data_IF_156525547149
#
_entry.id   IF_156525547149
#
_cell.length_a   1.000
_cell.length_b   1.000
_cell.length_c   1.000
_cell.angle_alpha   90.00
_cell.angle_beta   90.00
_cell.angle_gamma   90.00
#
_symmetry.space_group_name_H-M   'P 1'
#
loop_
_entity.id
_entity.type
_entity.pdbx_description
1 polymer ?
#
# COMPACT_ATOMS: atom_id res chain seq x y z
N UNK A 1 -18.17 -8.12 14.04
CA UNK A 1 -17.38 -9.74 14.51
C UNK A 1 -16.63 -9.66 13.74
N UNK A 2 -16.29 -10.60 13.13
CA UNK A 2 -15.37 -10.49 12.53
C UNK A 2 -15.07 -9.34 11.54
N UNK A 3 -16.02 -8.40 12.19
CA UNK A 3 -15.36 -7.65 11.34
C UNK A 3 -14.44 -6.57 11.92
N UNK A 4 -13.46 -7.38 11.78
CA UNK A 4 -11.95 -6.47 11.71
C UNK A 4 -12.05 -5.01 10.67
N UNK A 5 -12.28 -4.02 11.12
CA UNK A 5 -11.81 -2.80 10.98
C UNK A 5 -10.90 -3.09 9.70
N UNK A 6 -10.79 -3.09 8.56
CA UNK A 6 -9.33 -3.13 7.68
C UNK A 6 -9.31 -2.33 7.21
N UNK A 7 -8.21 -1.68 7.26
CA UNK A 7 -7.68 0.02 6.94
C UNK A 7 -6.31 -0.11 5.82
N UNK A 8 -6.86 0.82 4.47
CA UNK A 8 -5.73 1.29 3.13
C UNK A 8 -5.09 2.28 3.90
N UNK A 9 -3.88 2.10 3.41
CA UNK A 9 -2.90 3.15 3.46
C UNK A 9 -2.47 3.47 1.99
N UNK A 10 -2.70 4.60 1.29
CA UNK A 10 -1.82 4.67 -0.02
C UNK A 10 -1.13 5.60 0.11
N UNK A 11 0.07 5.31 -0.37
CA UNK A 11 1.46 6.44 -0.21
C UNK A 11 1.92 6.37 -1.79
N UNK A 12 1.26 8.06 -2.34
CA UNK A 12 2.20 7.89 -3.68
C UNK A 12 3.43 8.88 -3.50
N UNK A 13 4.17 9.02 -5.08
CA UNK A 13 5.15 10.09 -4.79
C UNK A 13 6.20 10.17 -6.15
N UNK A 14 6.67 10.95 -6.12
CA UNK A 14 7.13 11.41 -7.61
C UNK A 14 8.75 10.88 -7.64
N UNK A 15 9.04 10.27 -8.78
CA UNK A 15 10.50 9.73 -8.84
C UNK A 15 10.95 9.64 -10.36
N UNK A 16 12.53 9.44 -10.35
CA UNK A 16 12.72 9.35 -11.77
C UNK A 16 13.06 8.08 -12.17
N UNK A 17 12.09 7.22 -12.36
CA UNK A 17 12.81 5.57 -12.50
C UNK A 17 12.95 5.07 -13.96
N UNK A 18 13.70 4.26 -14.39
CA UNK A 18 13.31 3.67 -16.01
C UNK A 18 12.90 2.42 -15.23
N UNK A 19 11.55 2.09 -16.12
CA UNK A 19 10.95 0.50 -15.98
C UNK A 19 11.98 -0.45 -15.30
N UNK A 20 12.89 -0.73 -15.92
CA UNK A 20 13.99 -1.54 -15.25
C UNK A 20 14.41 -1.23 -13.80
N UNK A 21 14.79 -0.20 -13.60
CA UNK A 21 15.20 0.32 -12.16
C UNK A 21 13.93 -0.18 -11.19
N UNK A 22 12.50 0.21 -11.79
CA UNK A 22 11.60 0.16 -10.51
C UNK A 22 11.70 -1.27 -10.41
N UNK A 23 11.31 -2.28 -11.46
CA UNK A 23 11.21 -3.75 -11.83
C UNK A 23 11.81 -4.59 -10.33
N UNK A 24 13.23 -4.30 -10.40
CA UNK A 24 14.34 -4.77 -10.34
C UNK A 24 14.12 -4.03 -8.29
N UNK A 25 14.26 -3.17 -8.39
CA UNK A 25 13.92 -2.22 -6.83
C UNK A 25 13.13 -3.01 -5.93
N UNK A 26 11.85 -3.09 -6.75
CA UNK A 26 10.13 -3.29 -5.93
C UNK A 26 11.02 -4.95 -5.53
N UNK A 27 10.93 -5.75 -6.49
CA UNK A 27 11.23 -7.36 -6.66
C UNK A 27 12.19 -7.63 -5.24
N UNK A 28 13.30 -6.67 -5.12
CA UNK A 28 14.26 -7.03 -3.89
C UNK A 28 13.57 -6.70 -3.28
N UNK A 29 12.90 -5.41 -2.39
CA UNK A 29 12.48 -4.96 -1.40
C UNK A 29 10.79 -5.55 -1.44
N UNK A 30 10.25 -6.29 -1.95
CA UNK A 30 9.18 -7.25 -1.60
C UNK A 30 9.11 -7.72 -0.45
N UNK A 31 10.06 -8.84 0.25
CA UNK A 31 9.89 -9.04 1.24
C UNK A 31 10.19 -8.43 2.47
N UNK A 32 10.32 -7.62 2.60
CA UNK A 32 10.66 -6.75 3.71
C UNK A 32 9.16 -5.86 3.75
N UNK A 33 8.18 -5.98 3.05
CA UNK A 33 6.68 -6.05 3.52
C UNK A 33 6.19 -7.17 4.01
N UNK A 34 6.46 -8.36 3.47
CA UNK A 34 6.01 -9.54 3.92
C UNK A 34 6.14 -10.12 5.52
N UNK A 35 7.02 -9.19 6.65
CA UNK A 35 7.17 -8.83 7.56
C UNK A 35 6.56 -8.01 8.76
N UNK A 36 5.92 -6.67 7.84
CA UNK A 36 5.57 -5.80 8.49
C UNK A 36 3.88 -6.52 8.94
N UNK A 37 3.96 -6.31 10.52
CA UNK A 37 3.04 -7.07 11.06
C UNK A 37 1.57 -5.95 10.94
N UNK A 38 0.66 -6.68 10.92
CA UNK A 38 -0.82 -6.08 10.71
C UNK A 38 -0.91 -5.74 9.04
N UNK A 39 0.17 -6.09 8.35
CA UNK A 39 -0.40 -6.10 6.83
C UNK A 39 -0.82 -7.38 6.04
N UNK A 40 -1.89 -7.17 5.32
CA UNK A 40 -2.62 -8.11 4.67
C UNK A 40 -1.65 -8.50 3.40
N UNK A 41 -1.82 -7.17 3.00
CA UNK A 41 -1.33 -6.95 1.55
C UNK A 41 -0.84 -5.77 1.04
N UNK A 42 0.21 -5.43 0.09
CA UNK A 42 0.75 -4.24 -0.26
C UNK A 42 0.57 -4.42 -1.59
N UNK A 43 -0.44 -3.78 -2.74
CA UNK A 43 0.50 -3.62 -4.28
C UNK A 43 1.21 -2.80 -4.52
N UNK A 44 2.49 -2.82 -4.73
CA UNK A 44 3.22 -2.18 -5.36
C UNK A 44 2.83 -0.82 -6.71
N UNK A 45 2.63 0.60 -6.70
CA UNK A 45 1.91 1.08 -7.71
C UNK A 45 2.86 1.69 -8.56
N UNK A 46 2.71 1.72 -10.07
CA UNK A 46 3.42 2.76 -10.57
C UNK A 46 2.99 3.11 -11.99
N UNK A 47 3.25 4.16 -12.29
CA UNK A 47 2.70 5.02 -13.40
C UNK A 47 3.75 5.84 -14.23
N UNK A 48 4.39 5.13 -14.94
CA UNK A 48 5.94 5.53 -15.87
C UNK A 48 5.58 6.96 -16.74
N UNK A 49 4.36 7.05 -17.16
CA UNK A 49 3.94 8.02 -17.77
C UNK A 49 3.95 9.27 -17.14
N UNK A 50 3.21 9.40 -15.69
CA UNK A 50 3.29 10.16 -15.06
C UNK A 50 4.36 10.65 -14.00
N UNK A 51 5.51 9.21 -13.87
CA UNK A 51 6.36 9.12 -12.89
C UNK A 51 5.77 9.39 -11.41
N UNK A 52 4.71 8.67 -11.30
CA UNK A 52 4.26 8.11 -10.09
C UNK A 52 4.06 6.66 -9.15
N UNK A 53 5.09 6.35 -8.25
CA UNK A 53 5.10 5.32 -7.76
C UNK A 53 3.96 5.69 -6.40
N UNK A 54 4.75 4.29 -6.14
CA UNK A 54 4.08 4.17 -4.11
C UNK A 54 3.20 2.79 -4.36
N UNK A 55 2.14 2.48 -2.94
CA UNK A 55 2.13 1.52 -3.02
C UNK A 55 0.73 1.60 -2.08
N UNK A 56 -0.30 0.51 -2.47
CA UNK A 56 -1.55 0.59 -1.50
C UNK A 56 -1.61 -0.53 -0.74
N UNK A 57 -1.46 -0.16 0.50
CA UNK A 57 -1.38 -1.37 1.88
C UNK A 57 -3.11 -1.47 2.45
N UNK A 58 -3.15 -3.07 2.58
CA UNK A 58 -3.98 -3.33 3.41
C UNK A 58 -3.69 -3.93 4.85
N UNK A 59 -4.36 -2.90 5.18
CA UNK A 59 -4.17 -3.41 7.04
C UNK A 59 -4.92 -4.39 7.76
N UNK A 60 -4.99 -5.10 8.96
CA UNK A 60 -6.23 -5.47 9.59
C UNK A 60 -6.80 -4.57 10.36
N UNK A 61 -5.68 -3.41 10.66
CA UNK A 61 -6.94 -2.44 11.73
C UNK A 61 -5.94 -1.12 11.21
N UNK A 62 -6.67 0.03 11.94
CA UNK A 62 -6.20 1.23 11.84
C UNK A 62 -4.70 1.50 12.44
N UNK A 63 -4.73 0.83 13.89
CA UNK A 63 -3.70 0.52 14.65
C UNK A 63 -2.84 -0.20 14.40
N UNK A 64 -2.81 -1.62 13.54
CA UNK A 64 -1.43 -1.46 12.71
C UNK A 64 -0.97 -0.54 11.48
N UNK A 65 -1.66 0.36 11.05
CA UNK A 65 -1.29 1.20 10.06
C UNK A 65 -0.64 2.42 10.71
N UNK A 66 -1.08 2.79 11.85
CA UNK A 66 -0.71 3.61 12.89
C UNK A 66 0.80 3.45 13.34
N UNK A 67 0.73 2.20 13.75
CA UNK A 67 2.28 1.77 14.21
C UNK A 67 3.15 1.97 13.04
N UNK A 68 2.50 1.28 11.87
CA UNK A 68 3.44 0.99 10.40
C UNK A 68 4.03 2.43 10.39
N UNK A 69 2.98 3.67 10.39
CA UNK A 69 3.78 5.05 9.81
C UNK A 69 4.62 5.36 10.79
N UNK A 70 4.87 5.15 12.39
CA UNK A 70 5.84 5.23 13.05
C UNK A 70 6.78 4.42 13.38
N UNK A 71 7.00 3.42 12.38
CA UNK A 71 8.12 2.88 11.83
C UNK A 71 9.30 3.06 11.06
N UNK A 72 10.43 2.61 11.22
CA UNK A 72 11.76 2.40 10.19
C UNK A 72 11.14 2.65 8.80
N UNK A 73 10.47 1.94 8.47
CA UNK A 73 10.07 1.60 6.94
C UNK A 73 9.61 2.87 6.28
N UNK A 74 8.87 3.07 7.05
CA UNK A 74 7.90 4.31 6.54
C UNK A 74 8.69 5.85 6.42
N UNK A 75 9.54 5.56 7.98
CA UNK A 75 10.38 7.15 7.72
C UNK A 75 11.12 7.26 6.60
N UNK A 76 12.18 5.71 6.47
CA UNK A 76 12.67 5.92 5.25
C UNK A 76 12.39 6.20 3.65
N UNK A 77 10.86 5.93 3.80
CA UNK A 77 10.49 6.52 2.20
C UNK A 77 9.85 7.65 2.21
N UNK A 78 9.52 8.38 3.49
CA UNK A 78 9.38 9.83 3.60
C UNK A 78 10.68 10.43 3.51
N UNK A 79 11.77 10.03 3.70
CA UNK A 79 13.12 10.78 3.79
C UNK A 79 13.97 10.43 2.60
N UNK A 80 13.50 9.80 1.60
CA UNK A 80 13.97 9.17 0.73
C UNK A 80 14.17 10.73 -0.40
N UNK A 81 15.75 10.50 -0.62
CA UNK A 81 16.40 12.00 -1.17
C UNK A 81 15.93 12.24 -2.78
N UNK A 82 15.33 10.63 -3.36
CA UNK A 82 15.24 10.63 -4.65
C UNK A 82 13.93 10.47 -4.76
N UNK A 83 12.97 11.05 -3.96
CA UNK A 83 11.53 10.88 -3.80
C UNK A 83 10.50 12.15 -3.58
N UNK A 84 10.24 12.90 -4.30
CA UNK A 84 9.35 14.02 -4.01
C UNK A 84 7.53 13.95 -4.07
N UNK A 85 6.95 14.90 -3.58
CA UNK A 85 5.97 15.30 -3.72
C UNK A 85 5.13 13.77 -3.02
N UNK A 86 5.12 13.49 -2.05
CA UNK A 86 4.49 12.60 -1.30
C UNK A 86 2.74 12.70 -0.68
N UNK A 87 1.98 12.08 -1.25
CA UNK A 87 0.87 12.06 -0.83
C UNK A 87 0.54 11.16 0.17
N UNK A 88 0.14 11.13 0.85
CA UNK A 88 -0.09 10.09 2.22
C UNK A 88 -1.50 9.70 2.70
N UNK A 89 -2.29 9.10 2.40
CA UNK A 89 -3.95 9.12 2.71
C UNK A 89 -4.46 7.61 3.00
N UNK A 90 -5.15 7.65 3.92
CA UNK A 90 -6.12 6.68 4.64
C UNK A 90 -7.76 6.26 4.97
N UNK A 91 -8.00 5.11 4.75
CA UNK A 91 -9.44 5.13 4.57
C UNK A 91 -9.41 3.45 5.45
N UNK A 92 -10.95 4.04 5.98
CA UNK A 92 -11.36 2.57 6.14
C UNK A 92 -12.50 1.88 5.21
N UNK A 93 -12.06 0.32 5.07
CA UNK A 93 -12.66 -0.16 4.64
C UNK A 93 -14.33 -0.93 4.95
N UNK A 94 -14.70 -0.21 3.93
CA UNK A 94 -16.39 -1.16 4.23
C UNK A 94 -16.66 -1.88 4.02
N UNK A 95 -16.22 -2.77 5.22
CA UNK A 95 -16.41 -4.70 4.85
C UNK A 95 -17.79 -5.27 4.31
N UNK A 96 -18.79 -4.60 4.72
CA UNK A 96 -20.04 -5.21 4.23
C UNK A 96 -20.49 -5.02 3.11
N UNK A 97 -20.29 -3.98 2.17
CA UNK A 97 -20.34 -3.72 0.96
C UNK A 97 -19.43 -3.93 -0.01
N UNK A 98 -18.14 -4.40 0.55
CA UNK A 98 -16.87 -5.08 0.05
C UNK A 98 -17.51 -6.24 -0.59
N UNK A 99 -17.57 -7.21 0.29
CA UNK A 99 -18.27 -8.92 0.61
C UNK A 99 -19.37 -9.09 -0.24
N UNK A 100 -20.12 -7.89 0.04
CA UNK A 100 -21.07 -8.08 -1.12
C UNK A 100 -21.38 -7.80 -2.50
N UNK A 101 -20.51 -6.79 -2.64
CA UNK A 101 -19.79 -7.15 -4.05
C UNK A 101 -19.06 -7.83 -4.77
N UNK A 102 -18.22 -8.36 -3.84
CA UNK A 102 -17.17 -9.91 -4.33
C UNK A 102 -17.77 -10.74 -4.63
N UNK A 103 -18.75 -11.11 -3.74
CA UNK A 103 -19.85 -12.64 -3.84
C UNK A 103 -21.01 -12.27 -5.05
N UNK A 104 -21.25 -11.34 -5.30
CA UNK A 104 -22.57 -10.84 -6.27
C UNK A 104 -21.27 -11.37 -7.61
N UNK A 105 -19.98 -11.05 -7.75
CA UNK A 105 -19.33 -10.72 -8.67
C UNK A 105 -18.82 -12.50 -9.43
N UNK A 106 -18.47 -13.38 -7.88
CA UNK A 106 -18.20 -14.45 -8.49
C UNK A 106 -18.99 -15.46 -8.27
N UNK A 107 -20.65 -14.94 -7.68
CA UNK A 107 -21.99 -15.89 -8.14
C UNK A 107 -22.31 -15.84 -10.23
N UNK A 108 -21.86 -14.52 -10.54
CA UNK A 108 -21.52 -14.18 -11.68
C UNK A 108 -20.75 -14.79 -12.70
N UNK A 109 -19.73 -15.03 -12.18
CA UNK A 109 -18.72 -15.65 -13.07
C UNK A 109 -19.28 -17.16 -13.33
#
# INVERSE_FOLDING_TARGET
>A
IWRAKMHILIINFTANYTAEEYDQGTTELAPVFAEVDGLIVKNFLFNHETKTYGGCYMFNSKKDMEAYKKGEIFKSIIENPDWSDFVVRDFEVHAEASEIQKNLKEKAA
#
